data_IF_498577961769
#
_entry.id   IF_498577961769
#
_cell.length_a   1.000
_cell.length_b   1.000
_cell.length_c   1.000
_cell.angle_alpha   90.00
_cell.angle_beta   90.00
_cell.angle_gamma   90.00
#
_symmetry.space_group_name_H-M   'P 1'
#
loop_
_entity.id
_entity.type
_entity.pdbx_description
1 polymer ?
#
# COMPACT_ATOMS: atom_id res chain seq x y z
N UNK A 1 -13.59 7.69 -2.59
CA UNK A 1 -13.22 6.36 -2.98
C UNK A 1 -11.88 6.57 -2.41
N UNK A 2 -11.00 5.65 -1.62
CA UNK A 2 -10.39 5.61 -1.26
C UNK A 2 -8.90 5.28 -2.38
N UNK A 3 -7.77 4.75 -2.44
CA UNK A 3 -7.18 4.24 -3.72
C UNK A 3 -7.10 2.71 -3.65
N UNK A 4 -7.10 2.20 -1.80
CA UNK A 4 -7.23 1.17 -1.27
C UNK A 4 -8.63 0.17 -1.28
N UNK A 5 -9.24 1.21 -1.60
CA UNK A 5 -10.73 0.44 -2.07
C UNK A 5 -11.00 0.32 -3.41
N UNK A 6 -10.10 0.93 -4.30
CA UNK A 6 -10.60 0.73 -5.72
C UNK A 6 -9.96 -0.80 -5.95
N UNK A 7 -8.43 -0.93 -5.38
CA UNK A 7 -7.34 -2.14 -5.69
C UNK A 7 -8.68 -3.22 -4.76
N UNK A 8 -9.17 -3.01 -3.46
CA UNK A 8 -10.00 -3.88 -3.02
C UNK A 8 -11.23 -4.55 -3.78
N UNK A 9 -12.13 -2.90 -4.65
CA UNK A 9 -12.88 -4.05 -5.56
C UNK A 9 -12.60 -4.30 -6.52
N UNK A 10 -11.54 -3.80 -7.62
CA UNK A 10 -11.39 -4.59 -8.51
C UNK A 10 -10.09 -5.99 -8.30
N UNK A 11 -9.93 -6.44 -7.92
CA UNK A 11 -8.89 -7.35 -7.24
C UNK A 11 -9.67 -8.26 -6.35
N UNK A 12 -10.68 -8.61 -6.02
CA UNK A 12 -12.00 -9.35 -5.19
C UNK A 12 -10.97 -10.67 -4.77
N UNK A 13 -10.73 -11.05 -5.56
CA UNK A 13 -10.35 -12.67 -5.24
C UNK A 13 -8.71 -12.91 -5.42
N UNK A 14 -8.28 -12.02 -5.71
CA UNK A 14 -6.87 -12.32 -6.02
C UNK A 14 -6.04 -11.51 -4.61
N UNK A 15 -4.60 -12.29 -3.75
CA UNK A 15 -3.68 -11.87 -3.58
C UNK A 15 -2.93 -10.45 -4.18
N UNK A 16 -3.10 -9.30 -3.55
CA UNK A 16 -2.51 -8.28 -4.60
C UNK A 16 -1.71 -7.50 -3.47
N UNK A 17 -0.31 -7.44 -3.70
CA UNK A 17 0.77 -6.69 -3.45
C UNK A 17 1.06 -5.21 -3.69
N UNK A 18 0.80 -4.63 -2.92
CA UNK A 18 1.19 -3.11 -3.06
C UNK A 18 2.39 -2.49 -2.34
N UNK A 19 3.50 -2.29 -2.95
CA UNK A 19 4.40 -1.58 -2.76
C UNK A 19 4.78 -0.01 -2.60
N UNK A 20 4.97 0.93 -1.49
CA UNK A 20 4.88 1.92 -0.91
C UNK A 20 6.10 2.67 -0.76
N UNK A 21 6.18 4.07 -0.94
CA UNK A 21 7.43 4.41 -0.14
C UNK A 21 7.33 4.82 1.51
N UNK A 22 8.20 4.87 1.80
CA UNK A 22 8.40 5.01 3.29
C UNK A 22 7.26 5.74 3.97
N UNK A 23 6.36 6.48 3.46
CA UNK A 23 5.69 7.43 3.71
C UNK A 23 5.06 7.43 5.22
N UNK A 24 4.95 8.23 6.12
CA UNK A 24 4.24 8.05 7.44
C UNK A 24 3.22 7.44 7.36
N UNK A 25 2.28 7.92 6.23
CA UNK A 25 0.69 8.09 6.17
C UNK A 25 0.62 6.51 6.00
N UNK A 26 1.57 5.53 5.44
CA UNK A 26 1.34 4.11 4.78
C UNK A 26 0.79 3.80 6.44
N UNK A 27 1.32 4.21 7.78
CA UNK A 27 1.95 3.36 8.91
C UNK A 27 0.70 4.23 9.53
N UNK A 28 -0.40 4.67 9.57
CA UNK A 28 -1.48 5.07 9.69
C UNK A 28 -2.47 3.69 10.42
N UNK A 29 -3.15 4.46 11.59
CA UNK A 29 -3.84 3.37 12.31
C UNK A 29 -4.96 3.38 10.87
N UNK A 30 -5.48 4.53 10.66
CA UNK A 30 -6.60 3.64 9.49
C UNK A 30 -6.13 2.62 8.37
N UNK A 31 -4.76 2.42 7.96
CA UNK A 31 -4.27 1.85 7.12
C UNK A 31 -4.29 0.52 7.59
N UNK A 32 -4.02 0.46 9.02
CA UNK A 32 -3.90 -0.78 9.57
C UNK A 32 -5.14 -1.45 9.62
N UNK A 33 -6.01 -0.56 10.00
CA UNK A 33 -7.39 -1.29 10.03
C UNK A 33 -8.33 -1.44 8.93
N UNK A 34 -7.71 -0.95 7.61
CA UNK A 34 -7.62 -1.42 6.45
C UNK A 34 -7.79 -2.70 6.45
N UNK A 35 -6.27 -3.18 6.36
CA UNK A 35 -5.67 -4.29 6.06
C UNK A 35 -6.06 -5.60 6.70
N UNK A 36 -6.24 -5.14 7.90
CA UNK A 36 -6.99 -6.23 8.60
C UNK A 36 -8.55 -6.19 8.18
N UNK A 37 -9.41 -5.71 7.66
CA UNK A 37 -10.35 -6.28 7.30
C UNK A 37 -10.52 -6.53 5.91
N UNK A 38 -8.95 -6.54 4.89
CA UNK A 38 -8.97 -6.91 3.54
C UNK A 38 -7.27 -7.90 3.77
N UNK A 39 -7.16 -8.93 4.47
CA UNK A 39 -5.93 -9.81 4.69
C UNK A 39 -5.34 -10.54 3.17
N UNK A 40 -6.14 -9.88 2.11
CA UNK A 40 -5.56 -10.13 0.73
C UNK A 40 -4.52 -9.25 -0.05
N UNK A 41 -4.85 -8.13 0.87
CA UNK A 41 -3.72 -6.68 0.37
C UNK A 41 -2.75 -6.82 1.16
N UNK A 42 -1.49 -6.95 0.52
CA UNK A 42 -0.41 -6.77 1.32
C UNK A 42 0.30 -5.25 1.18
N UNK A 43 0.91 -4.52 2.10
CA UNK A 43 1.22 -3.61 2.34
C UNK A 43 2.97 -3.46 2.29
N UNK A 44 3.68 -3.43 1.55
CA UNK A 44 5.22 -3.56 1.57
C UNK A 44 5.53 -2.66 1.66
N UNK A 45 6.81 -1.42 2.48
CA UNK A 45 7.49 -0.61 2.33
C UNK A 45 8.80 -0.97 1.67
N UNK A 46 9.17 0.34 0.95
CA UNK A 46 10.21 0.44 0.28
C UNK A 46 11.55 0.54 1.50
N UNK A 47 12.36 -0.22 1.02
CA UNK A 47 13.90 -0.51 1.85
C UNK A 47 14.19 1.68 2.05
N UNK A 48 14.52 2.02 3.27
CA UNK A 48 15.06 2.85 3.30
C UNK A 48 15.80 3.42 2.42
N UNK A 49 16.17 4.35 1.69
CA UNK A 49 17.06 5.01 0.64
C UNK A 49 17.15 4.10 -0.23
N UNK A 50 16.16 3.23 -1.03
CA UNK A 50 16.21 3.46 -2.80
C UNK A 50 16.15 4.04 -3.83
N UNK A 51 16.87 5.54 -4.10
CA UNK A 51 17.13 7.08 -4.62
C UNK A 51 16.37 6.52 -5.79
N UNK A 52 17.09 5.51 -6.49
CA UNK A 52 16.61 4.75 -7.68
C UNK A 52 15.47 4.22 -7.93
N UNK A 53 14.61 4.29 -7.13
CA UNK A 53 13.49 3.32 -7.08
C UNK A 53 12.05 4.73 -7.23
N UNK A 54 12.32 5.73 -6.56
CA UNK A 54 11.34 6.78 -6.74
C UNK A 54 11.05 7.74 -7.75
N UNK A 55 11.05 7.41 -8.98
CA UNK A 55 11.50 8.54 -10.16
C UNK A 55 10.22 9.88 -10.09
N UNK A 56 9.37 9.81 -9.33
CA UNK A 56 8.28 10.77 -9.46
C UNK A 56 8.62 11.60 -8.44
N UNK A 57 9.97 11.81 -7.87
CA UNK A 57 10.22 12.92 -6.97
C UNK A 57 11.17 13.89 -7.91
N UNK A 58 11.77 13.61 -8.93
CA UNK A 58 12.41 14.40 -10.28
C UNK A 58 11.64 15.40 -10.89
#
# INVERSE_FOLDING_TARGET
MSFLQLIANHYKEKLTTVVVDNATIHHSQLIQDFLAKNERILLIDLPPYSPDLTPIER
#
